data_IF_459903174964
#
_entry.id   IF_459903174964
#
_cell.length_a   1.000
_cell.length_b   1.000
_cell.length_c   1.000
_cell.angle_alpha   90.00
_cell.angle_beta   90.00
_cell.angle_gamma   90.00
#
_symmetry.space_group_name_H-M   'P 1'
#
loop_
_entity.id
_entity.type
_entity.pdbx_description
1 polymer ?
#
# COMPACT_ATOMS: atom_id res chain seq x y z
N UNK A 1 -21.84 21.70 3.90
CA UNK A 1 -20.24 21.30 4.12
C UNK A 1 -20.11 19.76 4.31
N UNK A 2 -18.78 19.19 3.54
CA UNK A 2 -18.72 18.11 3.66
C UNK A 2 -16.90 17.60 3.99
N UNK A 3 -16.82 16.85 5.14
CA UNK A 3 -15.70 16.28 4.98
C UNK A 3 -15.27 14.85 5.03
N UNK A 4 -13.89 14.50 4.49
CA UNK A 4 -13.94 12.84 4.59
C UNK A 4 -13.07 12.48 5.73
N UNK A 5 -13.24 11.44 6.02
CA UNK A 5 -12.59 10.35 7.06
C UNK A 5 -12.01 9.32 6.35
N UNK A 6 -10.37 9.33 6.29
CA UNK A 6 -9.50 8.66 5.87
C UNK A 6 -9.74 7.10 6.10
N UNK A 7 -9.02 6.87 7.86
CA UNK A 7 -8.28 6.03 8.13
C UNK A 7 -10.08 5.00 9.19
N UNK A 8 -9.50 3.67 9.33
CA UNK A 8 -10.59 3.11 10.50
C UNK A 8 -10.51 4.10 11.87
N UNK A 9 -9.61 4.38 11.97
CA UNK A 9 -9.50 5.04 13.38
C UNK A 9 -9.58 7.08 12.87
N UNK A 10 -10.50 7.37 13.78
CA UNK A 10 -11.43 9.11 13.33
C UNK A 10 -10.65 9.47 14.34
N UNK A 11 -9.40 10.84 14.18
CA UNK A 11 -8.88 11.68 14.83
C UNK A 11 -9.61 12.40 15.11
N UNK A 12 -9.46 13.22 16.66
CA UNK A 12 -10.59 14.02 17.70
C UNK A 12 -10.53 15.06 17.01
N UNK A 13 -9.94 15.85 16.02
CA UNK A 13 -10.11 17.16 14.97
C UNK A 13 -11.38 16.48 14.04
N UNK A 14 -11.93 15.37 13.62
CA UNK A 14 -12.44 14.58 13.01
C UNK A 14 -13.86 14.33 13.84
N UNK A 15 -13.41 13.56 14.47
CA UNK A 15 -14.89 13.52 15.34
C UNK A 15 -15.44 14.77 16.05
N UNK A 16 -14.89 15.87 16.26
CA UNK A 16 -14.94 17.36 16.71
C UNK A 16 -15.83 18.21 15.51
N UNK A 17 -15.24 18.11 14.41
CA UNK A 17 -15.99 19.04 13.08
C UNK A 17 -16.72 18.17 12.50
N UNK A 18 -17.40 16.85 12.95
CA UNK A 18 -18.36 16.29 12.48
C UNK A 18 -20.07 16.49 12.83
N UNK A 19 -19.77 16.95 13.92
CA UNK A 19 -21.20 17.91 14.78
C UNK A 19 -21.22 19.09 14.04
N UNK A 20 -20.64 19.66 13.02
CA UNK A 20 -21.10 20.98 12.33
C UNK A 20 -20.90 20.61 10.88
N UNK A 21 -20.65 19.41 10.32
CA UNK A 21 -20.64 19.41 8.71
C UNK A 21 -21.77 18.64 8.53
N UNK A 22 -22.45 18.97 7.46
CA UNK A 22 -23.94 18.14 6.92
C UNK A 22 -23.81 16.72 6.36
N UNK A 23 -22.47 15.88 6.14
CA UNK A 23 -22.42 14.87 6.06
C UNK A 23 -20.59 14.99 5.67
N UNK A 24 -20.30 13.11 6.94
CA UNK A 24 -19.01 12.96 6.86
C UNK A 24 -18.90 11.91 5.40
N UNK A 25 -17.82 11.52 4.86
CA UNK A 25 -17.38 10.50 3.74
C UNK A 25 -16.37 9.31 4.58
N UNK A 26 -16.56 8.60 4.25
CA UNK A 26 -15.86 7.30 5.04
C UNK A 26 -15.09 6.61 4.14
N UNK A 27 -13.53 6.46 4.22
CA UNK A 27 -12.90 5.57 3.90
C UNK A 27 -13.21 4.06 4.07
N UNK A 28 -13.22 3.67 5.74
CA UNK A 28 -13.80 2.43 5.82
C UNK A 28 -14.76 2.67 6.78
N UNK A 29 -16.00 1.75 6.80
CA UNK A 29 -16.94 1.44 6.99
C UNK A 29 -17.02 1.44 8.19
N UNK A 30 -15.63 0.45 9.15
CA UNK A 30 -15.55 0.61 10.48
C UNK A 30 -15.23 2.06 11.29
N UNK A 31 -15.10 2.74 10.70
CA UNK A 31 -15.11 3.95 11.28
C UNK A 31 -16.11 4.85 11.42
N UNK A 32 -17.63 4.05 10.98
CA UNK A 32 -18.95 4.66 11.22
C UNK A 32 -19.50 5.18 12.84
N UNK A 33 -18.91 3.82 13.60
CA UNK A 33 -19.33 4.28 15.19
C UNK A 33 -18.44 5.32 15.75
N UNK A 34 -17.48 5.99 15.42
CA UNK A 34 -16.64 7.06 15.66
C UNK A 34 -17.71 8.37 15.15
N UNK A 35 -18.90 8.40 14.43
CA UNK A 35 -19.58 9.61 13.89
C UNK A 35 -20.72 9.64 14.14
N UNK A 36 -21.46 9.11 15.73
CA UNK A 36 -22.77 8.85 15.99
C UNK A 36 -23.34 9.95 16.42
N UNK A 37 -21.92 11.68 16.28
CA UNK A 37 -23.02 12.81 16.46
C UNK A 37 -23.00 13.59 15.14
N UNK A 38 -22.80 13.11 13.88
CA UNK A 38 -22.78 13.32 13.03
C UNK A 38 -24.00 13.55 12.66
N UNK A 39 -24.36 14.93 11.34
CA UNK A 39 -26.00 14.87 10.60
C UNK A 39 -25.78 13.53 9.82
N UNK A 40 -24.81 13.06 9.05
CA UNK A 40 -25.13 12.07 8.12
C UNK A 40 -23.85 11.88 7.37
N UNK A 41 -23.74 10.08 7.96
CA UNK A 41 -22.68 9.69 7.38
C UNK A 41 -23.11 8.12 6.37
N UNK A 42 -21.63 8.61 5.47
CA UNK A 42 -21.88 7.71 4.10
C UNK A 42 -20.15 7.26 3.79
N UNK A 43 -20.40 5.74 3.62
CA UNK A 43 -19.05 4.87 3.10
C UNK A 43 -18.77 5.20 2.03
N UNK A 44 -17.93 5.92 1.64
CA UNK A 44 -17.32 6.12 0.30
C UNK A 44 -15.82 5.40 -0.36
N UNK A 45 -15.45 4.54 0.64
CA UNK A 45 -14.02 4.08 0.24
C UNK A 45 -12.87 5.96 0.07
N UNK A 46 -11.93 5.26 -0.08
CA UNK A 46 -10.85 6.57 -0.44
C UNK A 46 -10.70 6.59 -1.52
N UNK A 47 -10.57 8.03 -2.40
CA UNK A 47 -10.25 8.37 -3.52
C UNK A 47 -8.74 7.63 -3.99
N UNK A 48 -8.47 7.11 -5.02
CA UNK A 48 -7.52 6.86 -5.54
C UNK A 48 -6.68 7.78 -6.96
N UNK A 49 -5.87 7.46 -7.49
CA UNK A 49 -5.59 8.29 -8.31
C UNK A 49 -5.72 8.19 -9.89
N UNK A 50 -6.89 8.15 -10.80
CA UNK A 50 -7.04 7.69 -12.19
C UNK A 50 -6.25 6.58 -12.86
N UNK A 51 -5.11 7.16 -12.45
CA UNK A 51 -3.87 6.30 -13.26
C UNK A 51 -3.48 4.58 -12.77
N UNK A 52 -4.13 4.64 -11.53
CA UNK A 52 -3.96 3.48 -10.66
C UNK A 52 -5.00 2.81 -11.43
N UNK A 53 -6.36 3.14 -12.08
CA UNK A 53 -7.07 2.70 -12.12
C UNK A 53 -7.08 2.01 -13.71
N UNK A 54 -6.21 3.10 -14.81
CA UNK A 54 -6.31 2.36 -15.67
C UNK A 54 -5.19 1.73 -16.42
N UNK A 55 -4.22 1.55 -15.86
CA UNK A 55 -2.83 1.00 -16.43
C UNK A 55 -3.10 -0.51 -16.23
N UNK A 56 -2.93 -1.07 -17.34
CA UNK A 56 -2.89 -2.64 -17.23
C UNK A 56 -1.91 -3.16 -16.66
N UNK A 57 -1.92 -4.47 -16.50
CA UNK A 57 -0.66 -5.26 -15.83
C UNK A 57 0.52 -5.13 -16.99
N UNK A 58 0.03 -5.39 -18.20
CA UNK A 58 1.02 -5.66 -19.01
C UNK A 58 1.87 -3.97 -19.96
N UNK A 59 1.14 -2.73 -19.39
CA UNK A 59 2.06 -1.50 -19.48
C UNK A 59 2.80 -1.08 -17.81
N UNK A 60 2.21 -1.91 -17.38
CA UNK A 60 3.30 -1.98 -15.69
C UNK A 60 4.71 -2.51 -16.18
N UNK A 61 4.29 -3.83 -16.74
CA UNK A 61 5.85 -4.72 -17.03
C UNK A 61 6.57 -4.48 -17.93
N UNK A 62 5.93 -4.00 -19.00
CA UNK A 62 6.66 -3.45 -20.15
C UNK A 62 7.80 -1.87 -19.76
N UNK A 63 6.88 -1.08 -18.75
CA UNK A 63 7.90 0.28 -18.11
C UNK A 63 8.69 -0.59 -17.61
N UNK A 64 8.81 -1.44 -16.70
CA UNK A 64 10.41 -2.00 -15.63
C UNK A 64 10.92 -3.85 -17.00
N UNK A 65 10.53 -3.43 -17.94
CA UNK A 65 10.99 -4.51 -18.56
C UNK A 65 10.89 -5.51 -18.25
N UNK A 66 9.76 -6.34 -17.88
CA UNK A 66 9.58 -7.47 -16.64
C UNK A 66 8.77 -8.50 -18.06
N UNK A 67 9.17 -9.96 -18.29
CA UNK A 67 8.66 -11.19 -18.55
C UNK A 67 7.65 -11.01 -17.78
N UNK A 68 6.51 -11.81 -18.37
CA UNK A 68 4.87 -12.00 -18.12
C UNK A 68 5.34 -12.80 -16.76
N UNK A 69 6.05 -14.20 -16.44
CA UNK A 69 6.58 -15.25 -15.61
C UNK A 69 7.50 -14.44 -14.05
N UNK A 70 7.94 -13.39 -14.59
CA UNK A 70 8.89 -12.63 -13.56
C UNK A 70 7.64 -12.71 -12.43
N UNK A 71 7.90 -13.20 -10.73
CA UNK A 71 7.57 -12.75 -9.52
C UNK A 71 8.02 -10.93 -8.84
N UNK A 72 6.85 -10.19 -9.51
CA UNK A 72 7.49 -8.67 -8.65
C UNK A 72 6.74 -8.35 -7.30
N UNK A 73 7.78 -8.26 -6.84
CA UNK A 73 7.35 -7.47 -4.99
C UNK A 73 7.50 -6.20 -5.60
N UNK A 74 6.74 -5.23 -5.44
CA UNK A 74 6.69 -3.37 -5.00
C UNK A 74 7.32 -3.27 -2.86
N UNK A 75 8.36 -2.74 -3.18
CA UNK A 75 8.53 -2.43 -1.47
C UNK A 75 8.51 -0.83 -1.41
N UNK A 76 7.45 -0.10 -0.51
CA UNK A 76 7.41 0.82 -0.67
C UNK A 76 6.98 1.61 1.11
N UNK A 77 7.20 2.43 1.51
CA UNK A 77 7.26 2.76 2.78
C UNK A 77 6.47 4.06 3.37
N UNK A 78 6.32 4.33 1.95
CA UNK A 78 5.48 6.07 1.89
C UNK A 78 6.33 6.84 1.60
N UNK A 79 6.05 8.21 0.97
CA UNK A 79 6.86 9.35 0.55
C UNK A 79 8.13 9.67 1.41
N UNK A 80 7.74 9.23 2.73
CA UNK A 80 9.26 9.76 2.88
C UNK A 80 10.34 8.28 3.89
N UNK A 81 9.63 7.12 2.54
CA UNK A 81 10.55 6.13 3.16
C UNK A 81 10.22 5.44 4.67
N UNK A 82 10.89 3.95 4.87
CA UNK A 82 10.05 3.46 5.95
C UNK A 82 11.87 3.06 6.53
N UNK A 83 12.19 3.26 7.36
CA UNK A 83 13.85 2.89 7.55
C UNK A 83 13.98 1.47 7.75
N UNK A 84 12.74 1.36 8.60
CA UNK A 84 12.95 -0.14 9.15
C UNK A 84 12.54 -1.43 8.06
N UNK A 85 11.56 -0.91 7.55
CA UNK A 85 11.24 -1.70 6.01
C UNK A 85 12.94 -1.61 5.53
N UNK A 86 13.24 -0.13 5.01
CA UNK A 86 15.18 -0.37 4.67
C UNK A 86 16.07 -0.84 4.51
N UNK A 87 16.27 -1.20 6.00
CA UNK A 87 16.85 -1.88 6.90
C UNK A 87 17.21 -3.45 6.47
N UNK A 88 15.40 -4.27 6.84
CA UNK A 88 15.26 -5.31 6.16
C UNK A 88 15.20 -6.06 4.77
N UNK A 89 14.99 -4.62 4.33
CA UNK A 89 15.32 -5.02 2.83
C UNK A 89 16.87 -5.46 2.13
N UNK A 90 17.97 -4.99 3.04
CA UNK A 90 19.47 -4.74 2.88
C UNK A 90 19.25 -6.13 2.69
N UNK A 91 19.03 -7.39 3.41
CA UNK A 91 19.56 -8.65 3.74
C UNK A 91 18.36 -9.83 2.27
N UNK A 92 17.23 -9.31 2.40
CA UNK A 92 16.09 -9.65 1.16
C UNK A 92 16.56 -9.43 -0.33
N UNK A 93 17.71 -8.11 -0.56
CA UNK A 93 18.38 -8.40 -1.91
C UNK A 93 19.43 -8.71 -1.71
N UNK A 94 20.47 -8.82 -0.88
CA UNK A 94 21.35 -9.97 -0.76
C UNK A 94 20.99 -11.09 -1.09
N UNK A 95 19.94 -11.63 -0.83
CA UNK A 95 19.65 -13.02 -0.86
C UNK A 95 18.84 -13.85 -2.21
N UNK A 96 17.90 -12.43 -2.84
CA UNK A 96 17.02 -12.15 -4.06
C UNK A 96 18.55 -12.26 -5.24
N UNK A 97 19.87 -11.31 -4.63
CA UNK A 97 20.39 -11.59 -5.72
C UNK A 97 21.37 -12.46 -6.60
N UNK A 98 20.90 -12.42 -8.05
CA UNK A 98 21.57 -13.27 -8.61
C UNK A 98 20.12 -14.38 -9.03
N UNK A 99 19.21 -14.49 -8.44
CA UNK A 99 18.05 -15.33 -8.48
C UNK A 99 17.32 -14.92 -9.20
N UNK A 100 16.85 -15.82 -10.41
CA UNK A 100 16.29 -15.85 -11.59
C UNK A 100 14.60 -15.92 -11.42
N UNK A 101 13.59 -14.86 -12.19
CA UNK A 101 12.33 -14.95 -12.07
C UNK A 101 11.51 -14.51 -11.00
N UNK A 102 12.40 -13.32 -10.56
CA UNK A 102 12.33 -12.06 -9.45
C UNK A 102 12.72 -11.06 -10.06
N UNK A 103 11.74 -9.78 -9.08
CA UNK A 103 12.03 -8.46 -9.83
C UNK A 103 12.02 -7.84 -7.79
N UNK A 104 12.53 -7.07 -7.44
CA UNK A 104 12.22 -6.30 -6.40
C UNK A 104 12.26 -5.02 -6.75
N UNK A 105 11.23 -3.95 -6.36
CA UNK A 105 11.07 -2.91 -7.25
C UNK A 105 11.12 -2.31 -5.53
N UNK A 106 12.28 -1.40 -5.04
CA UNK A 106 12.13 -1.15 -3.77
C UNK A 106 12.33 0.55 -3.56
N UNK A 107 11.31 1.35 -3.37
CA UNK A 107 11.22 2.08 -2.96
C UNK A 107 11.17 3.15 -1.65
N UNK A 108 13.02 3.77 -1.78
CA UNK A 108 13.56 3.71 -0.58
C UNK A 108 12.85 5.39 0.25
N UNK A 109 12.75 6.17 -0.05
CA UNK A 109 12.12 7.18 0.39
C UNK A 109 13.79 8.56 -0.36
N UNK A 110 13.63 9.60 -0.50
CA UNK A 110 14.45 10.33 -1.14
C UNK A 110 15.91 10.31 0.44
N UNK A 111 15.19 10.46 1.83
CA UNK A 111 16.21 10.69 2.60
C UNK A 111 17.01 9.25 3.00
N UNK A 112 16.79 8.23 2.23
CA UNK A 112 17.72 6.75 2.58
C UNK A 112 17.89 6.32 1.50
N UNK A 113 17.98 6.88 0.26
CA UNK A 113 18.16 6.23 -0.77
C UNK A 113 19.64 5.92 -0.41
N UNK A 114 20.55 6.70 -0.12
CA UNK A 114 21.94 6.70 -0.35
C UNK A 114 22.62 6.14 0.91
N UNK A 115 21.83 6.21 1.97
CA UNK A 115 21.98 4.98 3.03
C UNK A 115 21.94 3.29 2.77
N UNK A 116 20.67 3.23 1.80
CA UNK A 116 20.39 1.86 1.37
C UNK A 116 21.58 1.34 0.21
N UNK A 117 21.66 2.20 -0.73
CA UNK A 117 23.16 2.04 -1.45
C UNK A 117 24.30 1.71 -0.54
N UNK A 118 24.93 2.56 0.59
CA UNK A 118 25.93 2.62 0.74
C UNK A 118 26.12 0.92 1.46
N UNK A 119 24.84 0.85 2.11
CA UNK A 119 24.97 -1.01 3.04
C UNK A 119 24.71 -2.16 2.05
N UNK A 120 24.63 -2.12 1.06
CA UNK A 120 24.63 -2.93 0.08
C UNK A 120 25.55 -2.95 -0.84
N UNK A 121 26.39 -2.21 -0.44
CA UNK A 121 28.11 -1.90 -1.22
C UNK A 121 28.04 -1.63 -3.04
N UNK A 122 27.23 -0.53 -3.32
CA UNK A 122 26.42 -0.10 -4.72
C UNK A 122 26.48 1.17 -4.90
N UNK A 123 26.79 1.71 -5.84
CA UNK A 123 26.31 3.22 -6.16
C UNK A 123 25.45 3.99 -6.58
N UNK A 124 24.46 2.74 -7.59
CA UNK A 124 23.45 3.02 -8.34
C UNK A 124 22.20 2.07 -7.87
N UNK A 125 21.19 1.96 -8.02
CA UNK A 125 19.76 1.71 -7.76
C UNK A 125 20.03 0.05 -8.61
N UNK A 126 20.64 -0.11 -9.68
CA UNK A 126 20.63 -1.47 -10.57
C UNK A 126 21.76 -2.16 -9.70
N UNK A 127 22.39 -1.66 -9.32
CA UNK A 127 24.16 -2.12 -9.25
C UNK A 127 24.08 -3.91 -8.69
N UNK A 128 22.46 -4.77 -8.24
CA UNK A 128 22.33 -5.59 -7.59
C UNK A 128 22.36 -6.53 -8.81
N UNK A 129 21.67 -6.61 -10.02
CA UNK A 129 21.63 -7.19 -11.46
C UNK A 129 19.97 -6.88 -11.62
N UNK A 130 19.57 -7.98 -11.97
CA UNK A 130 18.38 -8.21 -12.67
C UNK A 130 16.98 -8.13 -11.74
N UNK A 131 17.65 -8.90 -10.68
CA UNK A 131 16.77 -9.06 -9.36
C UNK A 131 16.19 -8.15 -8.68
N UNK A 132 17.27 -6.74 -9.01
CA UNK A 132 16.54 -5.81 -7.81
C UNK A 132 16.47 -4.57 -8.48
N UNK A 133 15.58 -3.65 -8.16
CA UNK A 133 15.53 -2.06 -8.62
C UNK A 133 14.90 -1.09 -7.37
N UNK A 134 16.50 -0.50 -6.98
CA UNK A 134 16.57 0.53 -5.69
C UNK A 134 16.17 2.00 -6.25
N UNK A 135 15.03 2.46 -5.83
CA UNK A 135 14.94 4.03 -6.49
C UNK A 135 14.35 4.64 -4.83
N UNK A 136 15.00 6.14 -5.13
CA UNK A 136 14.37 7.10 -3.76
C UNK A 136 13.06 7.51 -4.17
N UNK A 137 12.43 7.77 -5.41
CA UNK A 137 11.47 8.20 -5.41
C UNK A 137 10.87 7.27 -6.26
N UNK A 138 9.32 7.19 -6.73
CA UNK A 138 8.78 6.65 -8.33
C UNK A 138 7.67 7.96 -8.58
N UNK A 139 7.75 8.57 -10.06
CA UNK A 139 6.57 9.11 -9.95
C UNK A 139 5.44 8.77 -10.59
N UNK A 140 6.05 7.38 -11.65
CA UNK A 140 4.77 6.60 -12.17
C UNK A 140 4.35 5.37 -11.62
N UNK A 141 4.04 5.75 -9.80
CA UNK A 141 3.70 4.61 -8.83
C UNK A 141 2.52 3.50 -9.53
N UNK A 142 1.82 4.08 -10.22
CA UNK A 142 0.66 3.36 -10.77
C UNK A 142 0.88 1.97 -11.68
N UNK A 143 2.18 2.27 -12.39
CA UNK A 143 3.19 1.64 -13.77
C UNK A 143 3.88 0.14 -12.70
N UNK A 144 4.09 1.03 -11.56
CA UNK A 144 4.74 -0.51 -10.38
C UNK A 144 3.61 -1.27 -9.92
N UNK A 145 2.58 -0.29 -9.63
CA UNK A 145 0.92 -1.32 -9.23
C UNK A 145 0.54 -2.21 -9.74
N UNK A 146 0.79 -1.62 -11.51
CA UNK A 146 0.43 -2.38 -12.18
C UNK A 146 1.04 -3.92 -12.36
N UNK A 147 2.68 -4.13 -12.25
CA UNK A 147 3.32 -4.63 -12.47
C UNK A 147 3.69 -5.58 -11.24
N UNK A 148 3.12 -5.01 -9.97
CA UNK A 148 2.93 -5.72 -9.40
C UNK A 148 2.32 -7.00 -8.72
N UNK A 149 3.17 -7.99 -8.28
CA UNK A 149 2.31 -9.44 -7.72
C UNK A 149 1.90 -9.19 -6.41
N UNK A 150 3.03 -9.05 -5.53
CA UNK A 150 2.50 -8.76 -3.97
C UNK A 150 3.79 -7.33 -3.74
N UNK A 151 3.13 -6.55 -2.87
CA UNK A 151 3.32 -5.29 -2.32
C UNK A 151 3.79 -5.76 -0.73
N UNK A 152 4.61 -5.34 -0.39
CA UNK A 152 5.61 -4.49 1.34
C UNK A 152 5.30 -3.41 1.29
N UNK A 153 4.31 -2.76 2.29
CA UNK A 153 3.55 -1.70 2.43
C UNK A 153 3.22 -1.06 3.62
N UNK A 154 3.96 0.36 3.82
CA UNK A 154 3.00 0.73 5.37
C UNK A 154 1.19 0.81 4.95
N UNK A 155 1.02 0.73 6.26
CA UNK A 155 -0.94 0.74 5.66
C UNK A 155 -1.04 2.03 6.01
N UNK A 156 -0.91 3.16 5.28
CA UNK A 156 -1.53 3.95 5.35
C UNK A 156 -2.53 4.09 4.10
N UNK A 157 -4.32 4.85 4.32
CA UNK A 157 -5.22 4.55 3.78
C UNK A 157 -5.36 4.57 2.07
N UNK A 158 -4.53 5.45 1.95
CA UNK A 158 -4.72 5.96 0.74
C UNK A 158 -3.56 4.49 -0.25
N UNK A 159 -2.78 4.39 0.59
CA UNK A 159 -1.95 2.97 0.05
C UNK A 159 -2.59 1.64 -0.31
N UNK A 160 -3.02 1.59 0.91
CA UNK A 160 -3.94 0.42 1.00
C UNK A 160 -5.66 0.77 0.11
N UNK A 161 -5.70 1.64 -0.20
CA UNK A 161 -6.86 1.82 -1.73
C UNK A 161 -6.37 1.92 -2.54
N UNK A 162 -5.10 2.09 -2.76
CA UNK A 162 -4.47 1.55 -4.20
C UNK A 162 -4.35 -0.01 -4.05
N UNK A 163 -3.57 -0.55 -3.20
CA UNK A 163 -3.55 -2.09 -3.46
C UNK A 163 -4.54 -2.97 -3.46
N UNK A 164 -5.69 -2.65 -3.06
CA UNK A 164 -7.17 -3.75 -3.03
C UNK A 164 -7.51 -2.78 -4.01
N UNK A 165 -7.71 -1.92 -4.95
CA UNK A 165 -8.73 -1.68 -6.33
C UNK A 165 -7.90 -2.08 -7.33
N UNK A 166 -6.11 -2.42 -6.97
CA UNK A 166 -5.47 -3.72 -7.57
C UNK A 166 -5.89 -4.68 -7.72
N UNK A 167 -5.96 -4.95 -6.49
CA UNK A 167 -5.78 -6.67 -6.24
C UNK A 167 -4.65 -7.56 -5.66
N UNK A 168 -3.89 -6.22 -5.28
CA UNK A 168 -2.57 -6.46 -4.90
C UNK A 168 -2.42 -7.31 -3.59
N UNK A 169 -2.57 -8.28 -3.42
CA UNK A 169 -1.90 -9.13 -1.88
C UNK A 169 -0.57 -8.06 -1.49
N UNK A 170 -0.79 -8.18 0.29
CA UNK A 170 0.33 -7.42 0.42
C UNK A 170 1.15 -8.24 1.73
N UNK A 171 1.65 -7.97 2.05
CA UNK A 171 2.62 -7.93 3.76
C UNK A 171 2.91 -6.45 4.24
N UNK A 172 1.67 -6.35 4.91
CA UNK A 172 1.77 -5.01 5.70
C UNK A 172 2.38 -4.49 6.95
N UNK A 173 3.32 -3.48 6.71
CA UNK A 173 3.95 -3.00 8.48
C UNK A 173 3.73 -1.65 9.03
N UNK A 174 2.61 -1.48 10.00
CA UNK A 174 1.77 -0.49 10.06
C UNK A 174 3.38 0.01 11.09
N UNK A 175 2.92 1.67 10.53
CA UNK A 175 4.16 2.59 10.87
C UNK A 175 3.10 3.06 12.32
N UNK A 176 4.71 2.24 13.86
CA UNK A 176 4.03 2.29 14.85
C UNK A 176 3.87 3.54 15.81
N UNK A 177 4.50 4.96 15.11
CA UNK A 177 3.92 6.36 15.55
C UNK A 177 3.17 6.90 14.82
N UNK A 178 1.58 6.13 14.27
CA UNK A 178 0.79 6.22 13.42
C UNK A 178 0.30 7.20 14.51
N UNK A 179 -0.69 8.50 14.66
CA UNK A 179 -1.31 8.81 15.72
C UNK A 179 -2.97 8.10 15.60
N UNK A 180 -3.37 8.21 17.05
CA UNK A 180 -4.32 6.84 17.70
C UNK A 180 -3.67 5.54 16.74
N UNK A 181 -2.60 4.75 16.44
CA UNK A 181 -2.11 4.14 15.46
C UNK A 181 -2.84 3.08 14.97
N UNK A 182 -3.46 4.16 14.14
CA UNK A 182 -4.56 3.97 12.92
C UNK A 182 -3.92 3.26 11.73
N UNK A 183 -2.36 2.73 11.54
CA UNK A 183 -1.97 1.98 10.71
C UNK A 183 -2.65 0.44 11.06
N UNK A 184 -2.17 0.25 12.36
CA UNK A 184 -2.83 -0.77 12.68
C UNK A 184 -4.23 -1.48 12.51
N UNK A 185 -4.46 -0.35 12.72
CA UNK A 185 -6.46 -1.07 12.55
C UNK A 185 -6.77 -0.80 11.01
N UNK A 186 -6.05 -0.19 10.29
CA UNK A 186 -5.91 0.18 8.80
C UNK A 186 -5.42 -1.32 8.24
N UNK A 187 -4.73 -1.92 8.91
CA UNK A 187 -4.06 -3.70 8.23
C UNK A 187 -4.89 -4.55 8.76
N UNK A 188 -5.63 -4.46 9.91
CA UNK A 188 -5.88 -5.61 10.46
C UNK A 188 -7.37 -5.78 9.86
N UNK A 189 -8.11 -4.74 8.99
CA UNK A 189 -8.97 -4.92 8.19
C UNK A 189 -8.54 -5.97 6.71
N UNK A 190 -7.62 -5.50 6.34
CA UNK A 190 -6.81 -6.35 5.07
C UNK A 190 -6.78 -7.90 5.29
N UNK A 191 -6.23 -7.72 7.03
CA UNK A 191 -5.80 -9.14 7.52
C UNK A 191 -7.23 -9.92 7.34
N UNK A 192 -7.72 -9.30 8.50
CA UNK A 192 -9.26 -10.25 8.94
C UNK A 192 -10.10 -10.45 7.78
N UNK A 193 -9.46 -10.01 6.46
CA UNK A 193 -10.81 -9.76 5.10
C UNK A 193 -9.47 -11.23 4.18
N UNK A 194 -8.48 -11.65 4.98
CA UNK A 194 -7.49 -12.29 4.17
C UNK A 194 -6.75 -11.87 2.82
N UNK A 195 -6.89 -10.43 2.74
CA UNK A 195 -6.16 -10.17 1.55
C UNK A 195 -4.80 -9.16 2.10
N UNK A 196 -4.10 -9.37 3.37
CA UNK A 196 -3.05 -9.30 3.63
C UNK A 196 -2.61 -10.68 4.62
N UNK A 197 -1.32 -10.48 4.46
CA UNK A 197 -0.29 -10.48 6.20
C UNK A 197 -0.06 -9.30 6.94
N UNK A 198 0.55 -9.32 7.95
CA UNK A 198 0.97 -8.39 8.64
C UNK A 198 2.07 -8.49 9.60
N UNK A 199 3.22 -7.68 9.79
CA UNK A 199 3.85 -7.88 10.68
C UNK A 199 4.39 -6.52 11.03
N UNK A 200 4.22 -6.79 12.40
CA UNK A 200 4.37 -5.54 13.75
C UNK A 200 5.97 -4.91 13.13
N UNK A 201 5.91 -3.72 13.63
CA UNK A 201 7.36 -2.92 12.86
C UNK A 201 8.40 -3.10 13.48
N UNK A 202 8.48 -3.43 14.91
CA UNK A 202 9.47 -4.03 15.21
C UNK A 202 9.93 -5.63 15.37
N UNK A 203 9.23 -5.87 14.96
CA UNK A 203 9.56 -7.62 14.85
C UNK A 203 9.84 -8.02 13.35
N UNK A 204 9.98 -6.78 12.54
CA UNK A 204 10.55 -7.14 11.36
C UNK A 204 11.65 -7.49 11.01
N UNK A 205 12.27 -8.32 10.57
CA UNK A 205 13.32 -9.48 10.09
C UNK A 205 13.29 -9.14 8.55
N UNK A 206 14.89 -9.20 7.97
CA UNK A 206 14.73 -9.92 7.18
C UNK A 206 14.45 -11.51 6.66
N UNK A 207 14.57 -11.98 7.56
CA UNK A 207 14.50 -13.43 7.59
C UNK A 207 12.63 -13.83 7.27
N UNK A 208 11.90 -12.76 8.10
CA UNK A 208 10.81 -12.81 8.04
C UNK A 208 9.69 -12.66 6.52
N UNK A 209 10.78 -11.31 5.92
CA UNK A 209 10.17 -10.86 4.77
C UNK A 209 10.47 -11.84 3.79
N UNK A 210 11.92 -12.69 3.78
CA UNK A 210 12.73 -13.64 2.51
C UNK A 210 11.26 -14.92 2.89
N UNK A 211 10.87 -15.00 4.08
CA UNK A 211 9.80 -16.34 4.33
C UNK A 211 8.39 -15.97 3.59
N UNK A 212 7.88 -14.80 3.59
CA UNK A 212 6.95 -14.15 3.07
C UNK A 212 6.53 -14.29 1.56
N UNK A 213 8.06 -13.75 1.07
CA UNK A 213 8.16 -13.82 -0.49
C UNK A 213 8.35 -15.07 -1.35
N UNK A 214 9.56 -15.83 -0.66
CA UNK A 214 9.19 -17.35 -1.13
C UNK A 214 8.14 -17.82 -1.15
N UNK A 215 7.15 -18.16 0.28
CA UNK A 215 5.97 -18.59 0.44
C UNK A 215 5.27 -18.06 -0.77
N UNK A 216 5.18 -17.06 -1.22
CA UNK A 216 3.79 -15.82 -1.59
C UNK A 216 4.40 -16.45 -3.37
N UNK A 217 6.04 -17.09 -3.61
CA UNK A 217 6.20 -17.18 -5.33
C UNK A 217 6.36 -18.74 -5.10
N UNK A 218 6.12 -19.42 -4.33
CA UNK A 218 5.52 -20.90 -4.39
C UNK A 218 4.11 -21.17 -4.31
N UNK A 219 3.67 -20.73 -3.91
CA UNK A 219 2.07 -20.44 -3.69
C UNK A 219 1.11 -19.31 -4.97
N UNK A 220 0.88 -19.53 -6.00
CA UNK A 220 0.22 -18.62 -6.67
C UNK A 220 -1.06 -18.80 -6.30
N UNK A 221 -1.90 -19.77 -6.34
CA UNK A 221 -3.14 -20.20 -5.75
C UNK A 221 -3.63 -19.07 -4.60
N UNK A 222 -2.54 -19.17 -3.43
CA UNK A 222 -2.56 -18.12 -1.97
C UNK A 222 -2.78 -17.30 -2.53
N UNK A 223 -1.88 -16.47 -3.51
CA UNK A 223 -1.56 -15.39 -4.20
C UNK A 223 -2.84 -14.54 -4.92
N UNK A 224 -3.66 -15.31 -5.57
CA UNK A 224 -4.74 -14.90 -6.34
C UNK A 224 -5.81 -15.23 -5.70
N UNK A 225 -6.04 -15.72 -4.56
CA UNK A 225 -7.15 -15.63 -3.60
C UNK A 225 -6.89 -14.44 -2.89
N UNK A 226 -5.88 -13.76 -2.35
CA UNK A 226 -5.61 -12.80 -1.56
C UNK A 226 -6.06 -11.43 -2.42
N UNK A 227 -5.83 -11.63 -3.97
CA UNK A 227 -5.76 -10.46 -4.40
C UNK A 227 -7.32 -10.44 -4.95
N UNK A 228 -8.07 -11.70 -5.05
CA UNK A 228 -9.67 -11.15 -4.83
C UNK A 228 -10.08 -11.00 -3.50
N UNK A 229 -9.78 -10.68 -2.22
CA UNK A 229 -10.23 -10.55 -1.36
C UNK A 229 -9.90 -8.84 -1.31
N UNK A 230 -8.59 -8.67 -1.58
CA UNK A 230 -8.42 -7.51 -1.65
C UNK A 230 -9.26 -6.60 -3.02
N UNK A 231 -9.50 -6.95 -3.93
CA UNK A 231 -10.49 -6.49 -4.69
C UNK A 231 -11.56 -6.40 -4.35
N UNK A 232 -12.21 -7.17 -3.41
CA UNK A 232 -13.45 -6.66 -2.86
C UNK A 232 -13.30 -5.65 -1.76
N UNK A 233 -12.68 -5.34 -1.02
CA UNK A 233 -12.15 -4.22 -0.48
C UNK A 233 -12.17 -2.97 -1.36
N UNK A 234 -11.71 -2.84 -2.77
CA UNK A 234 -11.69 -1.82 -3.18
C UNK A 234 -12.79 -1.07 -3.51
N UNK A 235 -12.57 0.39 -3.68
CA UNK A 235 -13.92 1.36 -4.36
C UNK A 235 -13.35 2.49 -5.35
N UNK A 236 -13.02 1.37 -6.22
CA UNK A 236 -12.51 2.07 -7.80
C UNK A 236 -13.65 3.65 -7.68
N UNK A 237 -14.56 3.65 -7.53
CA UNK A 237 -15.75 4.76 -7.60
C UNK A 237 -15.47 5.81 -7.01
N UNK A 238 -15.12 5.75 -5.80
CA UNK A 238 -15.03 6.46 -4.40
C UNK A 238 -14.58 8.26 -4.86
N UNK A 239 -13.77 8.61 -5.95
CA UNK A 239 -13.71 9.99 -5.89
C UNK A 239 -15.08 9.89 -6.73
N UNK A 240 -15.64 9.80 -7.45
CA UNK A 240 -17.38 10.20 -8.19
C UNK A 240 -18.18 10.00 -7.09
N UNK A 241 -17.85 9.01 -6.24
CA UNK A 241 -19.44 8.95 -5.00
C UNK A 241 -19.08 10.70 -4.26
N UNK A 242 -17.61 10.68 -3.81
CA UNK A 242 -17.60 11.73 -3.10
C UNK A 242 -17.96 12.93 -3.73
N UNK A 243 -17.27 13.02 -5.34
CA UNK A 243 -17.90 14.67 -5.82
C UNK A 243 -19.37 14.37 -6.14
N UNK A 244 -20.16 13.31 -6.32
CA UNK A 244 -21.63 13.17 -6.37
C UNK A 244 -22.10 14.05 -5.29
N UNK A 245 -21.70 13.29 -3.97
CA UNK A 245 -22.28 13.52 -2.50
C UNK A 245 -21.85 15.15 -2.33
N UNK A 246 -20.53 15.67 -2.59
CA UNK A 246 -20.54 17.05 -2.36
C UNK A 246 -21.33 17.92 -3.18
N UNK A 247 -21.75 17.92 -4.59
CA UNK A 247 -22.37 18.57 -5.52
C UNK A 247 -24.24 18.25 -4.99
N UNK A 248 -24.66 17.35 -4.14
CA UNK A 248 -25.82 16.88 -3.94
C UNK A 248 -26.17 18.44 -2.49
N UNK A 249 -25.12 18.70 -2.14
CA UNK A 249 -25.19 19.43 -0.57
C UNK A 249 -24.70 20.54 -0.88
N UNK A 250 -24.22 21.01 -2.05
CA UNK A 250 -23.91 22.16 -2.93
C UNK A 250 -25.50 23.28 -3.31
N UNK A 251 -26.11 24.30 -2.17
CA UNK A 251 -26.82 25.06 -2.56
C UNK A 251 -26.72 26.35 -3.36
#
# INVERSE_FOLDING_TARGET
TLFRSQNVIAGITNKILSRFVDVVALGYKDAEASFSKAKRVVYTGNPVRPDVLVDSRTEGRNYFNLSDDTFTVLIAGGSRGARTINNAMIDVHKHFQGVKGIKLIHITGNGEYESVLSQLGITDGDGLGSSSLILPYLHDMPKALAAADLAVFRSGAIGLAELAVRGIPSVLIPYPYAAEDHQTYNARIFVQEGAAHMIVDKMLSAHDLIGEIEMFMDNRDLLAQMGDRALQLGKPNAAHDIAKLALSIAK
#
